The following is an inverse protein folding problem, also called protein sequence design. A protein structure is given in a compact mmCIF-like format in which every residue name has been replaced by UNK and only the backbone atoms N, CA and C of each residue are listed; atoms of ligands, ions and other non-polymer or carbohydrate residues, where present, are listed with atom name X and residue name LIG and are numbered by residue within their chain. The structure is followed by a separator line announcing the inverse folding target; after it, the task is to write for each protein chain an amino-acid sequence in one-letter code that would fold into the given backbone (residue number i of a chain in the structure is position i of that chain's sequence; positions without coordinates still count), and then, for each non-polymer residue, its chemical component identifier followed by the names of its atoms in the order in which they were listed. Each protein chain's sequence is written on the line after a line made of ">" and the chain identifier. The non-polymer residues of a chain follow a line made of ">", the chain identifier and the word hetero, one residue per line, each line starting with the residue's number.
data_IF_678676567199
#
_entry.id   IF_678676567199
#
_cell.length_a   1.000
_cell.length_b   1.000
_cell.length_c   1.000
_cell.angle_alpha   90.00
_cell.angle_beta   90.00
_cell.angle_gamma   90.00
#
_symmetry.space_group_name_H-M   'P 1'
#
loop_
_entity.id
_entity.type
_entity.pdbx_description
1 polymer ?
#
# COMPACT_ATOMS: atom_id res chain seq x y z
N UNK A 1 47.91 -46.04 37.81
CA UNK A 1 48.83 -44.91 36.60
C UNK A 1 47.92 -45.83 35.13
N UNK A 2 47.53 -44.72 34.99
CA UNK A 2 46.93 -44.38 33.45
C UNK A 2 45.94 -44.78 32.58
N UNK A 3 44.52 -44.06 33.94
CA UNK A 3 43.34 -44.23 32.92
C UNK A 3 43.41 -43.29 31.30
N UNK A 4 43.16 -43.91 30.81
CA UNK A 4 42.77 -43.43 29.04
C UNK A 4 42.08 -42.51 29.10
N UNK A 5 42.77 -41.16 28.87
CA UNK A 5 41.40 -39.93 28.07
C UNK A 5 40.96 -40.84 26.70
N UNK A 6 39.88 -41.09 27.27
CA UNK A 6 38.25 -40.63 26.04
C UNK A 6 38.44 -39.61 24.99
N UNK A 7 38.58 -38.91 23.87
CA UNK A 7 38.45 -38.13 23.09
C UNK A 7 36.83 -38.28 23.20
N UNK A 8 36.39 -37.15 23.83
CA UNK A 8 34.98 -36.46 23.53
C UNK A 8 34.72 -35.89 22.35
N UNK A 9 34.73 -36.32 21.36
CA UNK A 9 34.54 -35.55 20.16
C UNK A 9 32.91 -34.90 20.20
N UNK A 10 32.73 -33.59 20.58
CA UNK A 10 31.59 -32.67 20.56
C UNK A 10 31.50 -32.67 19.19
N UNK A 11 30.18 -33.31 18.30
CA UNK A 11 29.89 -33.02 17.37
C UNK A 11 28.85 -31.72 17.79
N UNK A 12 29.47 -30.15 17.38
CA UNK A 12 28.77 -28.90 17.61
C UNK A 12 28.02 -28.60 16.56
N UNK A 13 26.86 -29.24 16.17
CA UNK A 13 25.69 -29.44 15.48
C UNK A 13 25.38 -27.34 15.06
N UNK A 14 26.12 -27.12 14.43
CA UNK A 14 25.46 -25.82 14.02
C UNK A 14 24.31 -25.53 13.31
N UNK A 15 23.02 -25.20 14.02
CA UNK A 15 21.94 -25.16 13.78
C UNK A 15 22.40 -23.61 12.74
N UNK A 16 22.50 -23.35 11.48
CA UNK A 16 22.39 -22.15 10.59
C UNK A 16 20.87 -22.34 11.13
N UNK A 17 20.78 -20.93 11.73
CA UNK A 17 19.45 -20.20 11.75
C UNK A 17 19.22 -19.68 10.60
N UNK A 18 18.88 -20.10 9.08
CA UNK A 18 18.29 -19.42 8.10
C UNK A 18 17.58 -18.26 8.57
N UNK A 19 18.03 -16.63 8.83
CA UNK A 19 17.39 -15.41 8.63
C UNK A 19 16.32 -15.78 7.59
N UNK A 20 15.58 -16.18 7.34
CA UNK A 20 14.81 -15.59 5.54
C UNK A 20 14.72 -13.87 5.93
N UNK A 21 15.78 -13.58 5.12
CA UNK A 21 15.67 -12.19 4.74
C UNK A 21 14.35 -12.09 3.62
N UNK A 22 13.34 -11.53 4.15
CA UNK A 22 12.30 -10.82 3.28
C UNK A 22 13.33 -9.84 3.10
N UNK A 23 13.09 -10.16 2.02
CA UNK A 23 13.89 -9.22 0.48
C UNK A 23 12.54 -8.14 0.19
N UNK A 24 12.46 -6.92 0.83
CA UNK A 24 11.35 -6.55 -0.27
C UNK A 24 11.78 -6.28 -1.13
N UNK A 25 10.28 -6.88 -2.02
CA UNK A 25 10.03 -6.87 -3.21
C UNK A 25 10.15 -6.20 -3.82
N UNK A 26 10.72 -5.03 -4.23
CA UNK A 26 10.62 -3.44 -5.26
C UNK A 26 11.72 -4.41 -6.15
N UNK A 27 12.35 -4.95 -6.07
CA UNK A 27 13.32 -4.55 -7.36
C UNK A 27 12.84 -5.38 -8.40
N UNK A 28 12.71 -4.65 -9.47
CA UNK A 28 12.18 -5.88 -10.78
C UNK A 28 10.90 -5.23 -11.13
N UNK A 29 9.75 -4.26 -10.08
CA UNK A 29 8.58 -4.01 -10.25
C UNK A 29 8.48 -2.44 -10.68
N UNK A 30 7.30 -1.97 -10.99
CA UNK A 30 7.02 -0.22 -11.48
C UNK A 30 7.62 0.44 -10.78
N UNK A 31 7.68 0.24 -8.93
CA UNK A 31 8.42 1.25 -8.63
C UNK A 31 10.04 0.63 -7.87
N UNK A 32 10.36 0.04 -8.76
CA UNK A 32 11.76 0.69 -8.86
C UNK A 32 12.27 1.31 -10.17
N UNK A 33 12.64 2.62 -9.62
CA UNK A 33 12.85 3.19 -10.92
C UNK A 33 13.84 3.89 -11.10
N UNK A 34 14.77 2.75 -10.57
CA UNK A 34 16.00 2.76 -10.32
C UNK A 34 16.95 2.69 -12.00
N UNK A 35 16.32 2.35 -12.66
CA UNK A 35 16.45 2.59 -14.20
C UNK A 35 15.86 3.32 -14.88
N UNK A 36 15.22 4.43 -14.60
CA UNK A 36 14.96 5.44 -15.32
C UNK A 36 15.75 6.36 -14.55
N UNK A 37 16.08 6.57 -13.52
CA UNK A 37 16.66 7.49 -12.76
C UNK A 37 18.25 7.41 -12.07
N UNK A 38 18.73 6.45 -12.14
CA UNK A 38 19.75 5.70 -11.19
C UNK A 38 19.61 5.60 -9.66
N UNK A 39 20.26 5.24 -8.97
CA UNK A 39 20.12 4.97 -7.29
C UNK A 39 19.29 3.94 -6.67
N UNK A 40 18.68 3.82 -5.75
CA UNK A 40 17.55 2.37 -5.27
C UNK A 40 16.47 2.65 -5.08
N UNK A 41 15.69 2.09 -5.43
CA UNK A 41 14.35 1.88 -5.33
C UNK A 41 13.55 2.33 -4.17
N UNK A 42 14.16 2.72 -3.12
CA UNK A 42 14.03 3.37 -2.31
C UNK A 42 14.59 4.94 -2.08
N UNK A 43 14.90 5.24 -2.69
CA UNK A 43 15.08 6.75 -2.41
C UNK A 43 14.42 7.31 -3.67
N UNK A 44 13.43 7.09 -4.05
CA UNK A 44 12.22 7.66 -4.88
C UNK A 44 11.03 8.02 -4.37
N UNK A 45 10.65 6.57 -3.11
CA UNK A 45 9.88 7.54 -2.05
C UNK A 45 10.55 8.41 -0.75
N UNK A 46 11.72 7.71 -0.57
CA UNK A 46 12.39 8.62 0.83
C UNK A 46 13.66 9.02 0.58
N UNK A 47 13.75 9.99 1.14
CA UNK A 47 15.22 10.87 1.33
C UNK A 47 15.57 10.85 3.22
N UNK A 48 16.98 10.33 3.30
CA UNK A 48 17.44 11.05 4.45
C UNK A 48 17.29 12.33 5.10
N UNK A 49 17.92 13.06 4.43
CA UNK A 49 17.54 14.77 4.67
C UNK A 49 16.62 15.44 4.04
N UNK A 50 16.00 16.06 4.45
CA UNK A 50 15.13 17.59 3.82
C UNK A 50 13.42 16.99 3.19
N UNK A 51 13.28 15.66 4.07
CA UNK A 51 12.21 14.88 4.05
C UNK A 51 10.99 15.90 4.01
N UNK A 52 9.99 15.78 3.30
CA UNK A 52 8.29 16.36 3.84
C UNK A 52 8.28 16.08 5.45
N UNK A 53 8.03 17.28 6.03
CA UNK A 53 7.80 16.83 8.11
C UNK A 53 6.66 16.71 7.73
N UNK A 54 6.57 16.01 9.26
CA UNK A 54 4.99 14.94 9.44
C UNK A 54 4.78 13.84 8.38
N UNK A 55 5.58 13.65 7.49
CA UNK A 55 5.60 12.00 6.69
C UNK A 55 6.56 11.28 7.16
N UNK A 56 6.59 9.82 6.30
CA UNK A 56 8.16 9.10 6.34
C UNK A 56 8.92 9.07 6.10
N UNK A 57 9.93 10.05 6.14
CA UNK A 57 10.74 10.27 5.78
C UNK A 57 10.62 10.47 3.80
N UNK A 58 9.47 11.29 3.66
CA UNK A 58 8.58 11.25 2.42
C UNK A 58 9.63 12.43 1.36
N UNK A 59 10.57 12.15 0.20
CA UNK A 59 11.20 12.69 -0.73
C UNK A 59 10.39 13.56 -1.65
N UNK A 60 9.30 13.48 -1.87
CA UNK A 60 8.21 13.95 -2.84
C UNK A 60 7.72 15.55 -2.35
N UNK A 61 7.33 16.00 -2.97
CA UNK A 61 5.79 17.11 -3.12
C UNK A 61 5.16 16.60 -3.00
N UNK A 62 3.95 16.81 -2.11
CA UNK A 62 2.92 16.42 -2.13
C UNK A 62 1.77 17.07 -3.44
N UNK A 63 0.69 16.53 -3.78
CA UNK A 63 -0.59 17.51 -4.82
C UNK A 63 -0.66 18.17 -3.95
N UNK A 64 -1.42 19.86 -4.32
CA UNK A 64 -2.10 20.52 -4.60
C UNK A 64 -3.38 20.15 -5.23
N UNK A 65 -3.77 19.36 -5.62
CA UNK A 65 -5.19 19.27 -6.33
C UNK A 65 -6.19 19.09 -5.61
N UNK A 66 -6.99 19.46 -6.29
CA UNK A 66 -8.44 19.35 -5.63
C UNK A 66 -8.59 18.18 -6.43
N UNK A 67 -9.45 17.03 -5.70
CA UNK A 67 -9.73 15.60 -6.47
C UNK A 67 -11.19 16.02 -6.73
N UNK A 68 -11.55 15.26 -7.58
CA UNK A 68 -13.03 15.15 -7.89
C UNK A 68 -13.30 13.63 -7.13
N UNK A 69 -14.16 13.23 -6.43
CA UNK A 69 -13.81 12.22 -5.23
C UNK A 69 -15.22 11.34 -5.44
N UNK A 70 -15.19 10.28 -5.26
CA UNK A 70 -16.14 9.12 -5.39
C UNK A 70 -17.36 9.47 -5.14
N UNK A 71 -18.26 9.91 -5.89
CA UNK A 71 -20.04 10.16 -5.52
C UNK A 71 -20.94 9.10 -5.60
N UNK A 72 -21.82 8.57 -4.95
CA UNK A 72 -22.71 7.83 -5.78
C UNK A 72 -24.18 8.00 -3.99
N UNK A 73 -25.44 7.77 -5.09
CA UNK A 73 -26.49 7.68 -4.42
C UNK A 73 -26.66 6.40 -3.54
N UNK A 74 -26.26 5.40 -3.51
CA UNK A 74 -25.77 4.32 -2.96
C UNK A 74 -25.04 4.51 -1.94
N UNK A 75 -23.90 5.69 -1.45
CA UNK A 75 -23.15 5.90 -0.46
C UNK A 75 -23.08 6.48 0.87
N UNK A 76 -23.10 5.63 1.75
CA UNK A 76 -23.17 5.90 3.07
C UNK A 76 -21.92 6.53 3.77
N UNK A 77 -20.49 6.47 3.16
CA UNK A 77 -19.55 7.03 3.57
C UNK A 77 -19.13 8.64 3.32
N UNK A 78 -18.98 9.11 4.42
CA UNK A 78 -18.72 10.97 4.03
C UNK A 78 -16.95 10.75 3.81
N UNK A 79 -16.95 10.74 1.97
CA UNK A 79 -15.88 11.14 1.99
C UNK A 79 -15.17 12.33 1.67
N UNK A 80 -13.92 12.45 1.99
CA UNK A 80 -13.36 13.52 1.82
C UNK A 80 -12.26 13.58 0.66
N UNK A 81 -11.47 14.98 0.68
CA UNK A 81 -10.29 15.06 0.21
C UNK A 81 -9.09 13.80 0.60
N UNK A 82 -8.36 13.46 -0.53
CA UNK A 82 -6.89 12.68 -0.04
C UNK A 82 -6.38 13.21 1.12
N UNK A 83 -6.20 12.43 1.95
CA UNK A 83 -5.47 12.65 3.56
C UNK A 83 -3.99 11.35 3.10
N UNK A 84 -3.57 11.91 4.68
CA UNK A 84 -2.75 10.41 4.99
C UNK A 84 -1.50 10.09 4.14
N UNK A 85 -1.73 8.49 4.21
CA UNK A 85 -0.31 7.62 3.06
C UNK A 85 -1.16 8.06 1.84
N UNK A 86 -2.25 8.25 1.77
CA UNK A 86 -2.88 8.28 0.46
C UNK A 86 -2.74 9.43 -0.38
N UNK A 87 -2.34 10.62 0.18
CA UNK A 87 -1.74 11.61 -0.64
C UNK A 87 -0.19 11.36 -0.65
N UNK A 88 0.56 10.90 0.01
CA UNK A 88 1.59 10.07 -0.48
C UNK A 88 2.10 9.65 -2.08
N UNK A 89 0.77 8.43 -2.22
CA UNK A 89 0.77 7.98 -3.46
C UNK A 89 0.25 8.54 -4.53
N UNK A 90 -0.95 9.59 -4.28
CA UNK A 90 -1.29 10.53 -4.90
C UNK A 90 -0.02 11.36 -5.77
N UNK A 91 1.00 11.55 -4.90
CA UNK A 91 2.13 12.16 -5.23
C UNK A 91 3.28 12.33 -6.80
N UNK A 92 2.40 10.78 -7.01
CA UNK A 92 3.33 10.29 -8.50
C UNK A 92 1.66 9.66 -8.82
N UNK A 93 1.04 8.91 -8.96
CA UNK A 93 -0.62 8.51 -9.19
C UNK A 93 -1.28 9.48 -9.76
N UNK A 94 -1.12 10.93 -9.07
CA UNK A 94 -2.30 11.91 -9.79
C UNK A 94 -1.56 12.61 -11.31
N UNK A 95 -0.52 11.54 -11.88
CA UNK A 95 0.04 12.38 -12.97
C UNK A 95 0.63 13.56 -12.66
N UNK A 96 0.31 14.40 -11.96
CA UNK A 96 1.48 15.81 -11.52
C UNK A 96 2.31 15.79 -11.25
N UNK A 97 3.26 15.34 -11.34
CA UNK A 97 4.20 15.21 -10.49
C UNK A 97 5.38 14.30 -11.60
N UNK A 98 6.41 14.39 -12.24
CA UNK A 98 7.45 13.25 -13.10
C UNK A 98 8.00 12.47 -12.13
N UNK A 99 8.08 11.40 -12.37
CA UNK A 99 8.52 10.32 -11.90
C UNK A 99 10.11 10.05 -11.01
N UNK A 100 10.91 10.78 -11.17
CA UNK A 100 12.11 11.19 -11.26
C UNK A 100 12.32 12.43 -10.14
N UNK A 101 10.97 13.02 -10.12
CA UNK A 101 10.90 14.50 -9.54
C UNK A 101 11.10 14.30 -7.44
N UNK A 102 11.98 14.46 -6.56
CA UNK A 102 12.55 14.68 -5.37
C UNK A 102 12.38 16.26 -4.74
N UNK A 103 12.05 16.05 -3.84
CA UNK A 103 12.44 17.43 -2.89
C UNK A 103 14.19 17.85 -3.31
N UNK A 104 15.15 17.18 -2.91
CA UNK A 104 16.05 17.02 -3.22
C UNK A 104 16.99 17.76 -4.43
N UNK A 105 15.83 17.52 -5.79
CA UNK A 105 16.15 17.72 -6.60
C UNK A 105 15.94 15.90 -7.71
N UNK A 106 15.81 16.62 -9.30
CA UNK A 106 15.57 15.52 -10.02
C UNK A 106 15.15 16.30 -11.01
N UNK A 107 15.89 15.95 -12.29
CA UNK A 107 15.50 16.19 -13.88
C UNK A 107 14.52 15.49 -14.12
N UNK A 108 13.16 16.34 -14.39
CA UNK A 108 11.80 15.75 -15.08
C UNK A 108 12.12 15.51 -16.84
N UNK A 109 10.92 14.40 -17.21
CA UNK A 109 10.55 14.27 -18.21
C UNK A 109 9.64 12.99 -18.78
N UNK A 110 9.37 12.24 -17.71
CA UNK A 110 8.79 10.76 -17.67
C UNK A 110 7.75 10.89 -16.07
N UNK A 111 6.23 10.86 -16.86
CA UNK A 111 5.06 10.99 -15.72
C UNK A 111 5.00 9.66 -15.94
N UNK A 112 3.60 9.47 -15.32
CA UNK A 112 3.19 7.78 -15.09
C UNK A 112 2.65 7.98 -16.58
N UNK A 113 2.78 6.96 -17.75
CA UNK A 113 1.38 6.94 -18.65
C UNK A 113 0.15 7.09 -18.14
N UNK A 114 -0.98 7.44 -19.00
CA UNK A 114 -2.51 7.30 -19.21
C UNK A 114 -2.46 5.80 -19.02
N UNK A 115 -4.06 5.53 -17.83
CA UNK A 115 -4.11 4.53 -17.97
C UNK A 115 -4.05 3.78 -16.68
N UNK A 116 -4.58 2.53 -15.77
CA UNK A 116 -4.63 2.15 -14.52
C UNK A 116 -3.70 2.07 -13.11
N UNK A 117 -2.71 3.07 -13.46
CA UNK A 117 -1.70 3.16 -12.89
C UNK A 117 -1.66 4.89 -12.80
N UNK A 118 -2.43 5.64 -13.76
CA UNK A 118 -2.25 7.50 -13.21
C UNK A 118 -3.44 7.59 -13.34
N UNK A 119 -4.39 7.29 -12.44
CA UNK A 119 -5.33 7.95 -11.33
C UNK A 119 -5.92 9.41 -11.94
N UNK A 120 -4.95 10.38 -12.06
CA UNK A 120 -5.36 11.66 -12.09
C UNK A 120 -5.72 12.39 -11.19
N UNK A 121 -6.74 13.70 -11.52
CA UNK A 121 -7.33 13.71 -10.18
C UNK A 121 -8.59 13.90 -10.05
N UNK A 122 -9.23 12.76 -10.53
CA UNK A 122 -10.65 12.02 -10.92
C UNK A 122 -10.68 10.73 -10.21
N UNK A 123 -11.00 11.20 -9.20
CA UNK A 123 -11.17 9.81 -8.49
C UNK A 123 -12.54 9.33 -8.40
N UNK A 124 -13.52 9.63 -9.53
CA UNK A 124 -14.66 9.10 -9.22
C UNK A 124 -15.72 7.91 -9.53
N UNK A 125 -13.98 7.16 -10.38
CA UNK A 125 -14.35 5.86 -10.66
C UNK A 125 -13.57 5.02 -9.78
N UNK A 126 -12.68 5.12 -9.12
CA UNK A 126 -11.86 4.89 -7.94
C UNK A 126 -12.78 4.27 -6.58
N UNK A 127 -11.87 3.06 -6.06
CA UNK A 127 -12.79 3.12 -4.91
C UNK A 127 -12.61 4.25 -3.61
N UNK A 128 -13.36 4.57 -2.88
CA UNK A 128 -13.58 5.38 -2.15
C UNK A 128 -11.81 5.09 -0.84
N UNK A 129 -11.58 6.15 -0.60
CA UNK A 129 -10.04 6.49 0.18
C UNK A 129 -10.66 7.89 1.11
N UNK A 130 -9.64 7.66 2.36
CA UNK A 130 -8.92 8.82 2.90
C UNK A 130 -10.78 9.37 3.85
N UNK A 131 -11.51 8.24 4.24
CA UNK A 131 -12.97 7.94 4.75
C UNK A 131 -12.98 7.41 5.94
N UNK A 132 -13.72 7.44 7.37
CA UNK A 132 -13.63 7.08 8.62
C UNK A 132 -14.15 5.67 8.39
N UNK A 133 -13.98 4.34 8.49
CA UNK A 133 -13.78 3.34 8.13
C UNK A 133 -14.58 2.68 9.62
N UNK A 134 -15.72 2.52 10.26
CA UNK A 134 -16.03 2.21 11.72
C UNK A 134 -17.33 1.79 11.76
N UNK A 135 -17.41 1.23 12.84
CA UNK A 135 -18.61 0.70 13.39
C UNK A 135 -20.02 1.44 13.27
N UNK A 136 -20.04 2.64 12.96
CA UNK A 136 -21.05 3.44 12.45
C UNK A 136 -21.33 3.45 11.68
N UNK A 137 -20.22 3.36 10.78
CA UNK A 137 -20.91 3.16 9.01
C UNK A 137 -21.33 2.02 8.89
N UNK A 138 -20.50 0.67 9.50
CA UNK A 138 -21.32 -0.28 9.45
C UNK A 138 -22.90 -0.41 9.71
N UNK A 139 -23.61 0.23 11.11
CA UNK A 139 -24.50 0.36 11.15
C UNK A 139 -25.23 0.94 10.17
N UNK A 140 -24.73 2.21 9.84
CA UNK A 140 -26.05 2.66 8.81
C UNK A 140 -25.70 1.76 7.24
N UNK A 141 -25.00 1.26 7.12
CA UNK A 141 -24.77 0.40 5.86
C UNK A 141 -24.37 -1.13 6.33
N UNK A 142 -25.33 -2.06 6.45
CA UNK A 142 -25.59 -3.40 6.59
C UNK A 142 -24.70 -3.91 5.70
N UNK A 143 -24.33 -3.60 4.80
CA UNK A 143 -23.61 -4.20 3.67
C UNK A 143 -22.09 -3.79 3.61
N UNK A 144 -21.52 -3.12 4.76
CA UNK A 144 -20.42 -3.18 4.88
C UNK A 144 -20.41 -3.75 6.53
N UNK A 145 -19.33 -4.41 6.46
CA UNK A 145 -18.42 -5.37 7.43
C UNK A 145 -17.85 -4.71 8.54
N UNK A 146 -18.22 -4.47 10.02
CA UNK A 146 -17.88 -3.43 11.00
C UNK A 146 -16.28 -4.26 11.09
N UNK A 147 -15.22 -2.70 11.50
CA UNK A 147 -13.66 -2.99 11.62
C UNK A 147 -12.95 -4.12 12.65
N UNK A 148 -14.09 -4.41 13.55
CA UNK A 148 -13.81 -5.63 13.90
C UNK A 148 -13.62 -6.84 13.06
N UNK A 149 -14.07 -6.80 12.15
CA UNK A 149 -13.87 -8.54 11.43
C UNK A 149 -13.21 -8.09 10.06
N UNK A 150 -12.68 -7.12 9.81
CA UNK A 150 -11.43 -6.65 9.22
C UNK A 150 -9.90 -7.97 9.60
N UNK A 151 -9.63 -8.58 8.63
CA UNK A 151 -8.46 -9.27 8.67
C UNK A 151 -7.17 -8.18 9.13
N UNK A 152 -6.41 -9.01 9.94
CA UNK A 152 -5.25 -8.34 10.45
C UNK A 152 -4.21 -7.57 9.28
N UNK A 153 -4.54 -8.09 8.32
CA UNK A 153 -3.62 -7.35 6.80
C UNK A 153 -4.45 -6.27 6.71
N UNK A 154 -5.54 -6.26 6.88
CA UNK A 154 -6.34 -5.12 6.22
C UNK A 154 -6.10 -3.54 7.35
N UNK A 155 -5.37 -2.74 7.58
CA UNK A 155 -5.09 -2.11 8.85
C UNK A 155 -5.32 -0.48 8.26
N UNK A 156 -6.57 -0.52 8.89
CA UNK A 156 -6.89 1.58 8.99
C UNK A 156 -6.06 2.35 9.60
N UNK A 157 -5.53 3.25 9.30
CA UNK A 157 -4.62 4.16 9.50
C UNK A 157 -5.01 4.86 11.14
N UNK A 158 -3.92 6.08 11.23
CA UNK A 158 -4.18 6.46 13.06
C UNK A 158 -5.56 6.48 13.36
N UNK A 159 -6.06 7.68 12.02
CA UNK A 159 -7.05 8.17 12.52
C UNK A 159 -8.44 7.32 12.18
N UNK A 160 -8.35 5.96 11.75
CA UNK A 160 -9.14 5.04 11.63
C UNK A 160 -9.79 5.04 10.27
N UNK A 161 -9.06 5.77 9.23
CA UNK A 161 -9.57 5.74 7.51
C UNK A 161 -8.93 4.97 6.82
N UNK A 162 -9.53 4.44 6.11
CA UNK A 162 -9.31 3.51 4.75
C UNK A 162 -8.32 4.50 4.07
N UNK A 163 -7.04 3.85 3.91
CA UNK A 163 -6.40 4.47 3.21
C UNK A 163 -5.86 3.30 1.89
N UNK A 164 -4.91 4.14 1.05
CA UNK A 164 -4.44 3.35 0.18
C UNK A 164 -3.25 2.11 0.80
N UNK A 165 -2.90 2.64 2.02
CA UNK A 165 -2.40 1.19 2.65
C UNK A 165 -3.09 0.39 3.12
N UNK A 166 -3.96 0.25 3.21
CA UNK A 166 -5.02 -0.60 3.97
C UNK A 166 -5.06 -1.77 3.09
N UNK A 167 -4.91 -1.51 2.22
CA UNK A 167 -4.93 -2.63 1.13
C UNK A 167 -3.45 -2.97 -0.01
N UNK A 168 -2.46 -2.12 0.00
CA UNK A 168 -1.16 -1.97 -0.50
C UNK A 168 -0.26 -1.65 1.02
N UNK A 169 1.37 -2.86 0.32
CA UNK A 169 2.20 -2.35 0.99
C UNK A 169 3.06 -2.00 0.24
N UNK A 170 4.05 -0.89 0.12
CA UNK A 170 4.38 0.17 -0.83
C UNK A 170 6.01 -0.80 -0.67
N UNK A 171 6.38 -1.72 0.20
CA UNK A 171 7.61 -2.09 0.42
C UNK A 171 7.51 -4.01 0.42
N UNK A 172 6.18 -4.37 -0.05
CA UNK A 172 6.05 -6.09 0.09
C UNK A 172 5.18 -5.96 -1.29
N UNK A 173 5.62 -6.62 -2.88
CA UNK A 173 4.72 -7.20 -3.68
C UNK A 173 4.68 -8.68 -3.80
N UNK A 174 4.83 -9.18 -2.77
CA UNK A 174 4.96 -10.82 -2.88
C UNK A 174 3.28 -11.35 -3.26
N UNK A 175 1.83 -10.78 -3.04
CA UNK A 175 0.51 -11.00 -3.81
C UNK A 175 0.36 -10.16 -5.01
N UNK A 176 1.32 -9.34 -5.39
CA UNK A 176 1.61 -8.40 -7.24
C UNK A 176 0.61 -7.73 -6.59
N UNK A 177 0.80 -6.14 -7.75
CA UNK A 177 0.37 -4.88 -7.31
C UNK A 177 0.54 -4.09 -5.41
N UNK A 178 1.94 -4.39 -5.18
CA UNK A 178 1.96 -4.36 -3.56
C UNK A 178 0.57 -4.54 -2.65
N UNK A 179 -0.18 -5.83 -3.22
CA UNK A 179 -1.45 -6.16 -2.28
C UNK A 179 -1.02 -6.77 -0.64
N UNK A 180 -1.68 -6.13 0.35
CA UNK A 180 -1.25 -7.14 1.65
C UNK A 180 -1.94 -8.69 1.68
N UNK A 181 -2.44 -8.84 0.65
CA UNK A 181 -3.68 -10.02 0.39
C UNK A 181 -3.90 -10.52 -0.67
N UNK A 182 -4.04 -11.90 -0.92
CA UNK A 182 -4.56 -11.79 -2.28
C UNK A 182 -5.79 -11.72 -2.61
N UNK A 183 -6.36 -11.43 -3.89
CA UNK A 183 -7.38 -10.89 -4.04
C UNK A 183 -8.03 -12.08 -4.88
N UNK A 184 -7.84 -12.96 -5.17
CA UNK A 184 -8.11 -14.31 -5.59
C UNK A 184 -9.67 -14.39 -5.72
N UNK A 185 -10.59 -14.02 -6.92
CA UNK A 185 -11.93 -14.26 -6.09
C UNK A 185 -12.59 -13.07 -5.62
N UNK A 186 -12.12 -11.93 -5.63
CA UNK A 186 -12.80 -10.84 -4.78
C UNK A 186 -12.60 -11.01 -3.31
N UNK A 187 -11.78 -12.00 -2.63
CA UNK A 187 -11.12 -11.77 -1.34
C UNK A 187 -11.12 -10.75 -0.31
N UNK A 188 -10.45 -9.37 -1.19
CA UNK A 188 -9.89 -8.78 -0.65
C UNK A 188 -11.48 -7.61 -0.08
N UNK A 189 -12.14 -7.47 -1.69
CA UNK A 189 -13.37 -7.10 -1.90
C UNK A 189 -14.15 -7.45 -0.90
N UNK A 190 -14.27 -8.83 -0.28
CA UNK A 190 -15.42 -9.28 0.51
C UNK A 190 -14.95 -9.72 1.81
N UNK A 191 -14.11 -8.66 2.07
CA UNK A 191 -13.25 -8.87 3.62
C UNK A 191 -14.29 -7.70 4.20
N UNK A 192 -14.70 -6.36 3.36
CA UNK A 192 -14.90 -5.24 3.89
C UNK A 192 -16.54 -5.34 3.41
N UNK A 193 -17.49 -5.70 2.03
CA UNK A 193 -17.91 -5.83 1.24
C UNK A 193 -18.91 -7.16 1.61
N UNK A 194 -20.22 -7.23 2.21
CA UNK A 194 -21.20 -8.30 2.36
C UNK A 194 -22.14 -7.77 1.42
N UNK A 195 -22.32 -7.77 0.20
CA UNK A 195 -23.42 -7.53 -0.99
C UNK A 195 -24.57 -8.02 -1.28
N UNK A 196 -25.12 -7.75 -0.53
CA UNK A 196 -26.61 -8.52 -1.04
C UNK A 196 -27.05 -8.70 -2.66
N UNK A 197 -26.74 -9.83 -3.46
CA UNK A 197 -27.54 -9.71 -4.70
C UNK A 197 -25.64 -10.20 -5.50
N UNK A 198 -24.66 -9.77 -4.73
CA UNK A 198 -23.59 -9.97 -5.42
C UNK A 198 -23.51 -11.49 -6.05
N UNK A 199 -24.07 -12.63 -5.70
CA UNK A 199 -23.69 -13.98 -6.54
C UNK A 199 -24.69 -14.09 -7.86
N UNK A 200 -25.35 -13.76 -7.80
CA UNK A 200 -26.28 -13.58 -8.96
C UNK A 200 -25.93 -12.35 -10.09
N UNK A 201 -25.08 -11.62 -9.59
CA UNK A 201 -24.66 -10.69 -10.47
C UNK A 201 -23.50 -10.69 -11.36
N UNK A 202 -23.18 -9.83 -12.71
CA UNK A 202 -21.96 -9.90 -13.48
C UNK A 202 -20.53 -9.91 -12.68
N UNK A 203 -20.80 -9.20 -11.62
CA UNK A 203 -19.82 -8.79 -10.29
C UNK A 203 -19.14 -9.88 -9.38
N UNK A 204 -19.83 -11.02 -9.63
CA UNK A 204 -19.06 -12.72 -8.82
C UNK A 204 -18.11 -13.10 -9.53
N UNK A 205 -17.83 -12.92 -11.09
CA UNK A 205 -16.49 -13.51 -11.56
C UNK A 205 -15.06 -12.57 -11.77
#
# INVERSE_FOLDING_TARGET
>A
MNIKWTEFIKVGAAVAVLCSTAAALIDGTPHDLSAVAGGSACSFCHTPHGALAGTPLWSRKLSTAVYDIYRSSSLQANVGQPTGSSKLCLSCHDGTVALAETLSGGAGGTYIAPGKDNLGTDLSDDHPISFVYSTALSTEDVQIRPPSMLPEQLRLDRSRELQCTTCHDPHDNRHGDFLVMSNHRSSMCRACHDLSGWIPSSHES
#
